data_IF_135804368234
#
_entry.id   IF_135804368234
#
_cell.length_a   1.000
_cell.length_b   1.000
_cell.length_c   1.000
_cell.angle_alpha   90.00
_cell.angle_beta   90.00
_cell.angle_gamma   90.00
#
_symmetry.space_group_name_H-M   'P 1'
#
loop_
_entity.id
_entity.type
_entity.pdbx_description
1 polymer ?
#
# COMPACT_ATOMS: atom_id res chain seq x y z
N UNK A 1 6.69 2.42 19.61
CA UNK A 1 5.97 2.22 18.43
C UNK A 1 6.51 0.83 18.08
N UNK A 2 7.46 -0.30 18.51
CA UNK A 2 7.40 -1.52 18.46
C UNK A 2 6.16 -2.07 19.13
N UNK A 3 6.10 -1.95 20.30
CA UNK A 3 4.98 -2.58 21.28
C UNK A 3 3.49 -2.35 20.47
N UNK A 4 3.18 -1.78 19.93
CA UNK A 4 1.71 -1.24 19.04
C UNK A 4 1.78 -2.07 17.49
N UNK A 5 3.06 -2.25 17.49
CA UNK A 5 2.70 -2.86 15.57
C UNK A 5 2.50 -4.59 16.07
N UNK A 6 3.55 -4.72 17.11
CA UNK A 6 3.25 -6.31 17.83
C UNK A 6 2.04 -6.87 18.61
N UNK A 7 1.40 -5.71 19.09
CA UNK A 7 -0.25 -6.23 19.06
C UNK A 7 -1.26 -5.70 17.98
N UNK A 8 -1.05 -5.09 17.02
CA UNK A 8 -1.97 -5.32 15.94
C UNK A 8 -1.59 -7.00 15.21
N UNK A 9 -0.58 -7.56 14.79
CA UNK A 9 -0.08 -8.06 14.16
C UNK A 9 -0.08 -9.31 14.82
N UNK A 10 -0.35 -9.54 16.24
CA UNK A 10 -0.63 -10.53 17.16
C UNK A 10 -2.09 -10.84 17.10
N UNK A 11 -3.13 -9.44 17.26
CA UNK A 11 -4.45 -10.03 16.61
C UNK A 11 -4.66 -10.51 15.23
N UNK A 12 -3.83 -10.39 14.49
CA UNK A 12 -4.30 -10.81 12.89
C UNK A 12 -3.88 -12.07 13.11
N UNK A 13 -3.06 -12.48 13.52
CA UNK A 13 -2.13 -13.92 13.75
C UNK A 13 -3.03 -15.09 14.98
N UNK A 14 -3.85 -14.17 15.84
CA UNK A 14 -4.52 -15.19 16.41
C UNK A 14 -5.99 -15.33 16.53
N UNK A 15 -6.53 -14.82 14.92
CA UNK A 15 -7.73 -14.69 14.64
C UNK A 15 -8.27 -15.96 14.54
N UNK A 16 -9.14 -16.57 15.43
CA UNK A 16 -10.03 -17.57 15.13
C UNK A 16 -10.76 -18.08 13.91
N UNK A 17 -11.58 -16.60 13.92
CA UNK A 17 -12.76 -16.45 13.34
C UNK A 17 -12.21 -15.85 11.72
N UNK A 18 -13.11 -16.42 10.09
CA UNK A 18 -12.95 -15.46 9.27
C UNK A 18 -13.52 -13.70 9.42
N UNK A 19 -14.48 -13.27 9.97
CA UNK A 19 -14.53 -12.27 10.57
C UNK A 19 -13.79 -11.23 11.11
N UNK A 20 -13.48 -12.26 12.47
CA UNK A 20 -12.52 -11.79 13.31
C UNK A 20 -10.58 -11.08 12.59
N UNK A 21 -10.76 -11.57 11.81
CA UNK A 21 -9.32 -12.09 10.73
C UNK A 21 -9.68 -10.78 9.86
N UNK A 22 -10.79 -10.67 9.35
CA UNK A 22 -10.92 -9.28 8.23
C UNK A 22 -11.41 -8.04 8.97
N UNK A 23 -11.51 -8.30 10.23
CA UNK A 23 -11.58 -6.87 10.94
C UNK A 23 -10.00 -6.01 11.98
N UNK A 24 -9.49 -7.59 12.46
CA UNK A 24 -7.96 -7.45 13.09
C UNK A 24 -7.47 -6.79 11.35
N UNK A 25 -7.13 -7.01 10.40
CA UNK A 25 -6.37 -6.98 9.38
C UNK A 25 -7.54 -5.26 8.76
N UNK A 26 -8.06 -4.92 8.98
CA UNK A 26 -8.71 -4.06 8.51
C UNK A 26 -8.28 -2.56 9.34
N UNK A 27 -8.29 -3.13 10.60
CA UNK A 27 -7.88 -1.81 11.80
C UNK A 27 -6.12 -1.80 11.47
N UNK A 28 -5.35 -2.80 10.99
CA UNK A 28 -3.88 -2.99 11.05
C UNK A 28 -3.95 -2.13 9.45
N UNK A 29 -4.45 -2.50 8.76
CA UNK A 29 -3.81 -2.19 7.35
C UNK A 29 -4.07 -0.87 6.96
N UNK A 30 -5.41 -0.28 8.23
CA UNK A 30 -5.12 1.45 8.09
C UNK A 30 -3.98 2.03 8.81
N UNK A 31 -3.19 1.65 9.53
CA UNK A 31 -1.90 2.35 9.69
C UNK A 31 -0.99 1.97 9.34
N UNK A 32 -0.65 0.90 8.20
CA UNK A 32 0.48 0.52 7.61
C UNK A 32 1.21 1.12 7.09
N UNK A 33 0.38 2.13 6.04
CA UNK A 33 1.13 3.45 4.67
C UNK A 33 1.91 3.76 6.03
N UNK A 34 1.48 4.38 7.10
CA UNK A 34 2.29 5.76 7.82
C UNK A 34 2.77 5.16 8.87
N UNK A 35 2.96 3.94 9.18
CA UNK A 35 4.13 3.48 10.01
C UNK A 35 5.36 3.09 9.39
N UNK A 36 4.89 2.58 7.72
CA UNK A 36 6.46 2.06 6.92
C UNK A 36 6.60 3.18 6.48
N UNK A 37 6.20 4.26 6.20
CA UNK A 37 6.38 5.70 5.95
C UNK A 37 7.91 6.20 7.62
N UNK A 38 7.13 5.77 8.70
CA UNK A 38 7.86 6.73 9.58
C UNK A 38 9.42 5.58 9.81
N UNK A 39 9.15 4.05 9.38
CA UNK A 39 10.14 3.18 8.85
C UNK A 39 11.36 4.23 7.87
N UNK A 40 10.77 4.43 6.97
CA UNK A 40 12.01 5.69 5.93
C UNK A 40 11.37 4.56 4.26
N UNK A 41 10.03 3.82 4.17
CA UNK A 41 9.88 3.23 2.91
C UNK A 41 9.10 3.76 2.45
N UNK A 42 10.03 4.93 1.91
CA UNK A 42 9.25 6.06 1.12
C UNK A 42 8.58 5.96 -0.04
N UNK A 43 9.29 4.72 -1.16
CA UNK A 43 9.40 4.38 -2.10
C UNK A 43 7.74 4.87 -2.71
N UNK A 44 6.67 3.89 -2.44
CA UNK A 44 5.41 4.44 -2.89
C UNK A 44 4.95 5.56 -3.03
N UNK A 45 5.87 7.07 -2.72
CA UNK A 45 5.53 8.55 -2.63
C UNK A 45 6.72 8.96 -4.11
N UNK A 46 7.93 8.18 -3.80
CA UNK A 46 9.08 8.99 -4.28
C UNK A 46 8.82 8.58 -6.00
N UNK A 47 8.44 7.31 -6.15
CA UNK A 47 8.45 5.93 -7.61
C UNK A 47 7.63 7.72 -8.62
N UNK A 48 6.60 8.33 -7.79
CA UNK A 48 5.80 8.68 -8.90
C UNK A 48 6.13 10.16 -9.05
N UNK A 49 7.20 10.44 -8.01
CA UNK A 49 7.67 11.62 -8.63
C UNK A 49 8.99 11.39 -10.23
N UNK A 50 9.77 10.12 -9.54
CA UNK A 50 10.15 9.92 -10.55
C UNK A 50 9.91 9.96 -12.10
N UNK A 51 8.42 8.75 -11.76
CA UNK A 51 7.90 8.58 -13.66
C UNK A 51 7.68 10.33 -14.16
N UNK A 52 7.06 11.08 -12.96
CA UNK A 52 6.47 12.23 -13.62
C UNK A 52 7.54 13.31 -14.30
N UNK A 53 8.86 13.08 -13.44
CA UNK A 53 9.97 13.75 -13.99
C UNK A 53 11.11 13.24 -15.43
N UNK A 54 10.74 11.69 -15.49
CA UNK A 54 11.61 11.53 -16.84
C UNK A 54 10.19 10.33 -17.57
N UNK A 55 9.43 10.15 -17.50
CA UNK A 55 8.29 9.72 -18.47
C UNK A 55 7.45 11.20 -18.86
N UNK A 56 7.77 11.05 -20.58
CA UNK A 56 6.89 12.43 -20.82
C UNK A 56 5.53 12.33 -21.15
N UNK A 57 4.80 12.92 -20.83
CA UNK A 57 3.18 12.72 -21.01
C UNK A 57 2.74 12.50 -22.04
N UNK A 58 2.01 11.28 -22.08
CA UNK A 58 1.66 10.79 -23.53
C UNK A 58 2.14 9.87 -24.48
N UNK A 59 3.71 9.51 -23.28
CA UNK A 59 4.87 8.14 -24.34
C UNK A 59 3.78 6.73 -24.16
N UNK A 60 2.53 6.57 -23.97
CA UNK A 60 2.02 5.27 -23.75
C UNK A 60 1.25 5.16 -22.68
N UNK A 61 0.98 3.78 -22.26
CA UNK A 61 0.46 2.89 -21.24
C UNK A 61 1.09 2.53 -19.82
N UNK A 62 1.12 3.19 -19.12
CA UNK A 62 2.03 3.18 -17.85
C UNK A 62 1.98 1.99 -16.86
N UNK A 63 1.97 0.94 -16.48
CA UNK A 63 2.11 -0.17 -15.81
C UNK A 63 2.86 -0.42 -14.88
N UNK A 64 1.99 -0.36 -13.44
CA UNK A 64 2.20 -0.08 -12.30
C UNK A 64 2.12 -1.72 -11.56
N UNK A 65 3.10 -2.60 -11.55
CA UNK A 65 3.41 -3.95 -11.24
C UNK A 65 3.21 -3.68 -9.58
N UNK A 66 3.17 -2.81 -9.19
CA UNK A 66 3.32 -2.87 -7.78
C UNK A 66 2.18 -2.24 -6.91
N UNK A 67 1.44 -2.46 -7.51
CA UNK A 67 -0.34 -1.63 -7.27
C UNK A 67 -1.14 -1.86 -5.91
N UNK A 68 -0.32 -3.28 -5.50
CA UNK A 68 -1.07 -4.20 -4.56
C UNK A 68 -2.12 -4.77 -4.93
N UNK A 69 -3.11 -5.20 -4.24
CA UNK A 69 -5.08 -5.87 -3.92
C UNK A 69 -5.41 -4.92 -5.62
N UNK A 70 -4.32 -4.38 -6.74
CA UNK A 70 -5.20 -3.86 -7.71
C UNK A 70 -5.84 -3.53 -8.64
N UNK A 71 -5.86 -1.61 -8.49
CA UNK A 71 -6.50 -1.15 -9.37
C UNK A 71 -5.36 -1.06 -11.10
N UNK A 72 -6.08 -1.44 -11.88
CA UNK A 72 -5.03 -1.67 -13.29
C UNK A 72 -5.60 0.06 -14.11
N UNK A 73 -4.16 0.73 -13.82
CA UNK A 73 -4.87 2.13 -14.39
C UNK A 73 -4.62 1.92 -16.29
N UNK A 74 -6.20 1.92 -16.50
CA UNK A 74 -6.57 1.80 -18.05
C UNK A 74 -6.74 4.00 -18.34
N UNK A 75 -5.73 4.19 -19.00
CA UNK A 75 -5.72 5.81 -19.32
C UNK A 75 -6.27 5.92 -20.48
N UNK A 76 -7.36 6.40 -20.36
CA UNK A 76 -8.27 6.75 -21.56
C UNK A 76 -8.03 7.01 -22.42
N UNK A 77 -7.71 6.89 -24.02
CA UNK A 77 -7.31 7.38 -25.33
C UNK A 77 -8.34 8.85 -25.13
N UNK A 78 -7.89 10.05 -25.38
CA UNK A 78 -8.10 11.35 -26.17
C UNK A 78 -7.40 11.44 -26.93
#
# INVERSE_FOLDING_TARGET
MGDKVNAALDSVYTADTPEALEEAYAAWAATYDSETASLGYLLPFLITAWVARHVPAGDGPLLDAGCGTQAVIRKGRR
#
